data_IF_102962394423
#
_entry.id   IF_102962394423
#
_cell.length_a   1.000
_cell.length_b   1.000
_cell.length_c   1.000
_cell.angle_alpha   90.00
_cell.angle_beta   90.00
_cell.angle_gamma   90.00
#
_symmetry.space_group_name_H-M   'P 1'
#
loop_
_entity.id
_entity.type
_entity.pdbx_description
1 polymer ?
#
# COMPACT_ATOMS: atom_id res chain seq x y z
N UNK A 1 -72.10 -21.44 -6.57
CA UNK A 1 -70.85 -22.84 -6.62
C UNK A 1 -70.00 -21.68 -6.66
N UNK A 2 -69.23 -21.25 -6.07
CA UNK A 2 -68.52 -20.02 -5.86
C UNK A 2 -66.83 -20.95 -5.73
N UNK A 3 -66.32 -20.98 -7.07
CA UNK A 3 -64.67 -21.87 -7.43
C UNK A 3 -64.01 -21.04 -6.35
N UNK A 4 -63.69 -21.47 -4.97
CA UNK A 4 -62.39 -21.49 -4.32
C UNK A 4 -61.42 -21.25 -5.35
N UNK A 5 -60.38 -19.96 -5.54
CA UNK A 5 -59.14 -19.77 -6.11
C UNK A 5 -58.47 -20.93 -5.23
N UNK A 6 -57.49 -21.74 -6.05
CA UNK A 6 -56.49 -22.18 -5.76
C UNK A 6 -55.13 -21.64 -5.14
N UNK A 7 -54.58 -21.53 -3.69
CA UNK A 7 -53.93 -21.12 -3.16
C UNK A 7 -52.09 -21.10 -3.86
N UNK A 8 -51.75 -20.30 -4.45
CA UNK A 8 -50.43 -20.41 -5.29
C UNK A 8 -49.57 -19.80 -4.01
N UNK A 9 -48.48 -20.55 -3.68
CA UNK A 9 -47.14 -20.16 -2.86
C UNK A 9 -46.20 -19.20 -3.21
N UNK A 10 -45.51 -19.57 -4.80
CA UNK A 10 -44.80 -18.80 -5.37
C UNK A 10 -45.31 -17.65 -5.40
N UNK A 11 -46.79 -17.08 -5.95
CA UNK A 11 -47.15 -15.60 -5.65
C UNK A 11 -47.17 -15.00 -3.90
N UNK A 12 -47.70 -15.90 -3.26
CA UNK A 12 -47.90 -15.44 -1.63
C UNK A 12 -45.77 -15.24 -1.02
N UNK A 13 -45.21 -16.43 -1.50
CA UNK A 13 -43.61 -16.27 -0.94
C UNK A 13 -43.08 -14.70 -1.49
N UNK A 14 -43.19 -14.60 -2.62
CA UNK A 14 -43.19 -13.15 -3.66
C UNK A 14 -43.74 -11.95 -2.83
N UNK A 15 -44.88 -12.06 -2.55
CA UNK A 15 -46.00 -10.95 -1.61
C UNK A 15 -44.88 -11.03 -0.23
N UNK A 16 -44.28 -12.02 0.21
CA UNK A 16 -44.08 -11.84 1.57
C UNK A 16 -42.75 -11.07 1.37
N UNK A 17 -41.91 -11.48 0.35
CA UNK A 17 -40.63 -10.99 0.32
C UNK A 17 -40.47 -9.41 -0.27
N UNK A 18 -41.33 -9.10 -1.16
CA UNK A 18 -41.81 -7.65 -1.09
C UNK A 18 -42.30 -6.71 -0.34
N UNK A 19 -42.13 -7.20 1.08
CA UNK A 19 -42.46 -6.55 2.12
C UNK A 19 -41.46 -5.81 2.95
N UNK A 20 -40.09 -7.34 2.66
CA UNK A 20 -38.49 -6.69 3.44
C UNK A 20 -38.30 -5.94 2.34
N UNK A 21 -38.27 -6.10 1.20
CA UNK A 21 -37.61 -5.35 0.00
C UNK A 21 -37.99 -3.60 0.16
N UNK A 22 -39.38 -3.58 0.42
CA UNK A 22 -39.78 -2.41 0.84
C UNK A 22 -39.54 -1.44 1.73
N UNK A 23 -39.23 -2.39 3.02
CA UNK A 23 -38.63 -1.50 4.12
C UNK A 23 -37.14 -1.30 3.82
N UNK A 24 -35.91 -1.60 2.95
CA UNK A 24 -34.56 -1.08 2.87
C UNK A 24 -33.74 -1.92 3.61
N UNK A 25 -33.89 -2.36 4.81
CA UNK A 25 -33.16 -2.67 5.92
C UNK A 25 -32.25 -3.85 5.16
N UNK A 26 -32.45 -4.64 4.07
CA UNK A 26 -32.29 -6.41 4.24
C UNK A 26 -31.55 -6.54 3.19
N UNK A 27 -30.30 -6.77 2.96
CA UNK A 27 -29.32 -7.24 1.86
C UNK A 27 -30.01 -8.54 0.85
N UNK A 28 -29.69 -8.46 -0.14
CA UNK A 28 -29.96 -9.48 -1.17
C UNK A 28 -29.23 -10.96 -0.85
N UNK A 29 -28.48 -11.06 0.08
CA UNK A 29 -28.19 -12.37 0.86
C UNK A 29 -29.06 -12.74 1.94
N UNK A 30 -28.87 -12.02 2.69
CA UNK A 30 -30.41 -12.06 3.58
C UNK A 30 -31.47 -11.85 3.51
N UNK A 31 -32.10 -11.57 2.38
CA UNK A 31 -33.22 -12.00 2.09
C UNK A 31 -33.20 -13.42 1.75
N UNK A 32 -32.30 -13.72 0.43
CA UNK A 32 -32.27 -15.69 0.45
C UNK A 32 -32.52 -15.99 1.79
N UNK A 33 -31.67 -16.13 2.13
CA UNK A 33 -31.03 -17.05 4.11
C UNK A 33 -32.76 -16.74 4.69
N UNK A 34 -33.19 -15.95 4.53
CA UNK A 34 -34.75 -15.92 4.97
C UNK A 34 -35.55 -16.47 4.01
N UNK A 35 -35.87 -16.44 2.82
CA UNK A 35 -36.57 -17.30 1.86
C UNK A 35 -35.79 -18.50 1.79
N UNK A 36 -35.13 -19.26 2.05
CA UNK A 36 -34.57 -20.49 2.33
C UNK A 36 -35.64 -21.21 3.83
N UNK A 37 -35.15 -20.77 4.95
CA UNK A 37 -35.85 -20.70 5.81
C UNK A 37 -37.52 -20.71 6.14
N UNK A 38 -38.04 -20.36 5.32
CA UNK A 38 -39.31 -20.18 4.76
C UNK A 38 -39.89 -21.03 4.56
N UNK A 39 -39.20 -21.64 3.23
CA UNK A 39 -39.69 -22.58 2.37
C UNK A 39 -39.14 -23.93 3.33
N UNK A 40 -38.06 -24.06 4.08
CA UNK A 40 -38.02 -25.40 4.81
C UNK A 40 -38.96 -25.64 5.93
N UNK A 41 -39.03 -24.39 6.56
CA UNK A 41 -40.36 -24.46 7.46
C UNK A 41 -41.76 -24.60 7.15
N UNK A 42 -42.09 -24.45 5.42
CA UNK A 42 -43.13 -24.84 4.78
C UNK A 42 -43.23 -26.32 4.58
N UNK A 43 -41.90 -27.02 4.05
CA UNK A 43 -42.05 -28.09 3.58
C UNK A 43 -42.38 -28.88 4.54
N UNK A 44 -41.20 -28.61 6.13
CA UNK A 44 -41.69 -29.04 7.36
C UNK A 44 -43.16 -29.38 7.80
N UNK A 45 -44.17 -28.24 7.66
CA UNK A 45 -45.21 -27.92 7.87
C UNK A 45 -46.48 -28.97 7.35
N UNK A 46 -45.89 -28.97 6.13
CA UNK A 46 -46.44 -29.82 4.65
C UNK A 46 -46.41 -31.72 5.00
N UNK A 47 -45.21 -31.95 5.38
CA UNK A 47 -45.07 -33.38 5.81
C UNK A 47 -45.78 -33.76 7.16
N UNK A 48 -46.51 -33.14 8.06
CA UNK A 48 -47.07 -33.14 8.76
C UNK A 48 -48.23 -32.94 9.33
N UNK A 49 -49.04 -33.11 7.37
CA UNK A 49 -50.42 -32.95 6.93
C UNK A 49 -51.28 -31.71 6.86
N UNK A 50 -50.22 -30.48 7.02
CA UNK A 50 -50.81 -29.11 6.83
C UNK A 50 -50.90 -28.53 5.07
N UNK A 51 -51.99 -28.33 4.89
CA UNK A 51 -52.26 -27.65 3.86
C UNK A 51 -51.14 -26.17 2.93
N UNK A 52 -50.89 -26.50 2.09
CA UNK A 52 -50.08 -25.29 1.35
C UNK A 52 -50.15 -23.64 1.87
N UNK A 53 -51.57 -23.87 2.36
CA UNK A 53 -52.02 -22.25 2.64
C UNK A 53 -51.88 -22.03 4.43
N UNK A 54 -51.86 -23.07 5.08
CA UNK A 54 -52.24 -23.32 6.19
C UNK A 54 -50.57 -22.78 6.83
N UNK A 55 -49.51 -24.20 6.25
CA UNK A 55 -48.13 -24.06 6.42
C UNK A 55 -47.79 -23.04 5.79
N UNK A 56 -47.43 -22.33 4.91
CA UNK A 56 -47.27 -20.74 4.75
C UNK A 56 -47.75 -19.60 5.72
N UNK A 57 -48.84 -19.42 6.24
CA UNK A 57 -48.95 -18.39 7.19
C UNK A 57 -48.90 -19.17 8.60
N UNK A 58 -48.53 -20.16 8.96
CA UNK A 58 -47.65 -20.30 10.19
C UNK A 58 -46.29 -20.11 9.77
N UNK A 59 -45.74 -20.76 8.81
CA UNK A 59 -44.30 -20.60 8.43
C UNK A 59 -43.83 -18.79 8.70
N UNK A 60 -44.81 -18.48 8.13
CA UNK A 60 -44.49 -16.72 7.78
C UNK A 60 -44.67 -16.36 9.52
N UNK A 61 -45.88 -16.60 10.58
CA UNK A 61 -46.01 -15.79 11.93
C UNK A 61 -44.60 -16.73 12.61
N UNK A 62 -43.88 -17.90 12.45
CA UNK A 62 -43.01 -18.36 13.09
C UNK A 62 -41.38 -17.23 12.86
N UNK A 63 -41.37 -17.03 11.54
CA UNK A 63 -40.37 -16.37 11.68
C UNK A 63 -40.25 -14.69 11.81
N UNK A 64 -41.64 -14.00 11.96
CA UNK A 64 -41.47 -12.91 13.13
C UNK A 64 -42.29 -12.24 12.20
N UNK A 65 -41.78 -10.75 13.26
CA UNK A 65 -42.42 -9.58 12.42
C UNK A 65 -41.50 -8.68 11.55
N UNK A 66 -41.39 -7.91 10.37
CA UNK A 66 -40.29 -7.37 9.85
C UNK A 66 -39.86 -6.41 11.19
N UNK A 67 -40.52 -5.55 11.87
CA UNK A 67 -39.88 -4.96 12.96
C UNK A 67 -39.05 -5.70 13.64
N UNK A 68 -39.00 -7.19 13.85
CA UNK A 68 -38.47 -8.19 14.62
C UNK A 68 -37.29 -8.46 14.33
N UNK A 69 -37.10 -8.92 12.74
CA UNK A 69 -36.34 -8.87 12.27
C UNK A 69 -35.34 -8.19 11.55
N UNK A 70 -35.90 -6.96 11.45
CA UNK A 70 -35.28 -5.92 11.22
C UNK A 70 -34.21 -6.07 12.17
N UNK A 71 -34.76 -6.05 13.63
CA UNK A 71 -33.79 -5.58 15.01
C UNK A 71 -32.85 -7.36 14.98
N UNK A 72 -32.92 -7.90 14.61
CA UNK A 72 -32.09 -9.20 14.54
C UNK A 72 -31.33 -9.49 13.78
N UNK A 73 -31.42 -9.18 12.51
CA UNK A 73 -30.52 -8.45 11.25
C UNK A 73 -29.83 -7.69 11.35
N UNK A 74 -30.18 -6.59 12.45
CA UNK A 74 -29.58 -5.15 12.79
C UNK A 74 -28.42 -5.95 13.78
N UNK A 75 -28.33 -6.85 14.75
CA UNK A 75 -27.40 -6.68 15.28
C UNK A 75 -26.32 -7.58 15.29
N UNK A 76 -26.78 -8.73 13.78
CA UNK A 76 -25.97 -9.49 12.90
C UNK A 76 -24.90 -8.41 11.59
N UNK A 77 -25.41 -7.59 11.54
CA UNK A 77 -24.81 -6.62 10.24
C UNK A 77 -24.52 -5.26 11.41
N UNK A 78 -24.08 -5.84 12.69
CA UNK A 78 -22.83 -4.91 13.59
C UNK A 78 -21.91 -5.47 12.88
N UNK A 79 -21.45 -4.89 11.72
CA UNK A 79 -20.50 -4.72 10.97
C UNK A 79 -19.41 -4.90 11.64
N UNK A 80 -18.50 -6.07 12.04
CA UNK A 80 -16.53 -5.83 12.19
C UNK A 80 -16.57 -4.58 11.34
N UNK A 81 -16.02 -4.00 11.70
CA UNK A 81 -16.04 -2.69 10.99
C UNK A 81 -14.35 -3.30 9.92
N UNK A 82 -14.99 -4.07 9.21
CA UNK A 82 -13.74 -4.70 8.04
C UNK A 82 -13.06 -4.56 7.06
N UNK A 83 -12.96 -2.32 7.78
CA UNK A 83 -12.41 -1.65 6.78
C UNK A 83 -11.30 -0.73 7.53
N UNK A 84 -11.37 -0.54 9.08
CA UNK A 84 -10.97 0.34 9.85
C UNK A 84 -9.51 0.01 9.78
N UNK A 85 -9.12 -1.28 9.62
CA UNK A 85 -8.03 -2.25 10.01
C UNK A 85 -6.89 -1.31 9.16
N UNK A 86 -7.07 -1.39 7.96
CA UNK A 86 -5.94 -0.92 6.96
C UNK A 86 -5.63 0.30 6.64
N UNK A 87 -6.85 1.22 7.19
CA UNK A 87 -6.42 3.02 7.03
C UNK A 87 -5.80 3.47 8.70
N UNK A 88 -6.25 2.37 9.57
CA UNK A 88 -5.59 2.43 10.74
C UNK A 88 -3.76 2.43 10.89
N UNK A 89 -3.71 0.98 10.26
CA UNK A 89 -2.40 1.12 10.36
C UNK A 89 -1.47 2.01 9.04
N UNK A 90 -2.24 2.44 7.99
CA UNK A 90 -1.53 3.34 7.06
C UNK A 90 -1.38 4.52 7.39
N UNK A 91 -2.56 5.25 8.46
CA UNK A 91 -2.53 6.21 9.21
C UNK A 91 -1.13 6.40 9.92
N UNK A 92 -0.79 4.98 11.28
CA UNK A 92 0.12 5.22 11.76
C UNK A 92 1.29 5.03 11.11
N UNK A 93 1.17 4.65 10.23
CA UNK A 93 2.62 4.50 9.05
C UNK A 93 2.93 5.82 8.71
N UNK A 94 2.17 6.79 8.12
CA UNK A 94 2.02 8.06 7.85
C UNK A 94 3.04 8.99 9.35
N UNK A 95 1.95 8.71 10.16
CA UNK A 95 2.52 9.45 11.65
C UNK A 95 4.05 8.73 11.90
N UNK A 96 4.42 8.09 11.55
CA UNK A 96 5.68 7.02 11.52
C UNK A 96 6.64 8.22 10.88
N UNK A 97 6.32 7.86 9.46
CA UNK A 97 7.30 8.85 8.62
C UNK A 97 7.22 10.21 9.13
N UNK A 98 6.44 11.27 9.41
CA UNK A 98 6.44 12.47 9.17
C UNK A 98 7.03 12.75 11.06
N UNK A 99 6.88 11.98 11.51
CA UNK A 99 7.70 12.24 13.18
C UNK A 99 8.88 11.59 13.44
N UNK A 100 9.44 10.37 11.94
CA UNK A 100 10.84 10.30 11.90
C UNK A 100 11.46 11.13 11.02
N UNK A 101 10.94 11.98 10.16
CA UNK A 101 11.55 13.21 9.45
C UNK A 101 11.68 14.20 10.18
N UNK A 102 10.80 14.67 10.77
CA UNK A 102 11.03 15.88 12.04
C UNK A 102 11.67 15.27 13.16
N UNK A 103 12.06 14.24 13.74
CA UNK A 103 13.01 13.98 14.45
C UNK A 103 14.51 14.52 13.81
N UNK A 104 14.50 13.44 12.59
CA UNK A 104 15.77 13.78 12.40
C UNK A 104 16.28 15.61 11.72
N UNK A 105 15.13 16.33 10.95
CA UNK A 105 15.42 17.57 10.91
C UNK A 105 15.74 18.59 12.61
N UNK A 106 15.24 18.06 13.38
CA UNK A 106 15.40 18.52 14.53
C UNK A 106 17.21 17.92 15.07
N UNK A 107 16.72 17.07 14.83
CA UNK A 107 18.44 16.18 15.96
C UNK A 107 19.59 16.51 14.84
N UNK A 108 19.76 16.70 13.13
CA UNK A 108 20.62 17.18 12.54
C UNK A 108 20.87 19.11 13.01
N UNK A 109 20.21 19.36 12.75
CA UNK A 109 20.13 21.24 13.27
C UNK A 109 20.73 21.27 14.26
N UNK A 110 19.72 20.99 15.53
CA UNK A 110 20.51 20.62 17.22
C UNK A 110 21.95 20.49 16.83
N UNK A 111 22.47 19.06 16.12
CA UNK A 111 23.87 18.94 16.24
C UNK A 111 24.70 19.96 15.66
N UNK A 112 24.57 20.33 14.53
CA UNK A 112 24.75 21.63 13.85
C UNK A 112 25.06 22.63 14.83
N UNK A 113 24.36 22.99 15.61
CA UNK A 113 24.50 24.20 16.89
C UNK A 113 25.39 23.64 17.71
N UNK A 114 25.16 22.61 18.53
CA UNK A 114 25.64 22.18 19.66
C UNK A 114 27.42 21.91 19.05
N UNK A 115 27.37 21.23 17.60
CA UNK A 115 29.04 20.82 17.46
C UNK A 115 29.37 22.35 17.18
N UNK A 116 28.88 23.07 17.04
CA UNK A 116 29.41 24.94 17.16
C UNK A 116 29.56 25.25 18.07
N UNK A 117 29.24 24.93 19.16
CA UNK A 117 29.46 25.55 20.76
C UNK A 117 30.48 24.68 21.45
N UNK A 118 30.38 23.41 21.73
CA UNK A 118 30.91 22.96 22.39
C UNK A 118 32.38 22.10 21.65
N UNK A 119 32.55 21.80 19.99
CA UNK A 119 33.30 21.34 19.39
C UNK A 119 34.15 19.60 19.70
N UNK A 120 33.29 19.24 20.65
CA UNK A 120 33.73 17.60 21.25
C UNK A 120 32.56 16.76 20.16
N UNK A 121 33.31 16.24 18.85
CA UNK A 121 32.21 15.25 18.02
C UNK A 121 31.82 14.05 18.74
N UNK A 122 32.48 13.23 20.06
CA UNK A 122 31.80 12.37 20.87
C UNK A 122 30.71 12.67 21.37
N UNK A 123 30.39 13.74 22.60
CA UNK A 123 29.25 14.43 23.08
C UNK A 123 27.94 14.91 21.97
N UNK A 124 28.43 15.66 20.90
CA UNK A 124 27.34 15.84 20.11
C UNK A 124 26.65 14.49 19.72
N UNK A 125 27.66 13.40 18.97
CA UNK A 125 27.11 11.98 18.98
C UNK A 125 26.22 11.46 19.63
N UNK A 126 26.40 11.64 20.86
CA UNK A 126 25.63 10.97 22.30
C UNK A 126 24.42 11.78 22.39
N UNK A 127 24.30 13.11 22.05
CA UNK A 127 23.07 14.05 22.21
C UNK A 127 22.37 13.64 21.18
N UNK A 128 22.91 13.97 19.72
CA UNK A 128 22.22 13.45 19.23
C UNK A 128 21.31 12.26 18.88
N UNK A 129 22.05 10.74 18.96
CA UNK A 129 21.27 9.74 19.15
C UNK A 129 20.06 9.63 20.65
N UNK A 130 20.67 10.68 21.58
CA UNK A 130 19.64 11.05 22.66
C UNK A 130 18.38 11.51 22.37
N UNK A 131 18.30 12.84 21.52
CA UNK A 131 17.23 13.90 21.17
C UNK A 131 16.42 13.31 19.81
N UNK A 132 17.25 12.20 18.93
CA UNK A 132 15.97 11.49 18.11
C UNK A 132 15.62 10.60 18.95
N UNK A 133 16.18 9.83 19.84
CA UNK A 133 15.17 8.65 20.35
C UNK A 133 14.36 9.13 21.20
N UNK A 134 14.52 10.22 22.33
CA UNK A 134 13.36 11.43 23.00
C UNK A 134 12.32 11.61 22.48
N UNK A 135 12.26 12.22 21.24
CA UNK A 135 11.53 12.83 19.82
C UNK A 135 11.38 11.94 19.18
N UNK A 136 11.58 11.25 18.84
CA UNK A 136 10.86 9.76 17.97
C UNK A 136 9.77 8.92 18.82
N UNK A 137 10.11 8.56 20.17
CA UNK A 137 9.45 7.87 21.05
C UNK A 137 8.29 8.93 21.77
N UNK A 138 8.37 10.03 22.37
CA UNK A 138 7.51 11.39 22.49
C UNK A 138 6.31 11.54 21.63
N UNK A 139 7.20 11.64 20.42
CA UNK A 139 5.79 11.94 19.26
C UNK A 139 4.98 10.78 18.81
N UNK A 140 5.18 9.63 18.86
CA UNK A 140 4.65 7.67 18.78
C UNK A 140 3.65 8.40 20.24
N UNK A 141 4.32 8.42 21.19
CA UNK A 141 3.49 8.21 22.50
C UNK A 141 2.30 9.51 22.94
N UNK A 142 2.65 10.69 22.05
CA UNK A 142 1.63 11.89 22.06
C UNK A 142 0.49 11.78 20.98
N UNK A 143 1.07 10.77 19.83
CA UNK A 143 0.11 11.07 18.83
C UNK A 143 -0.78 9.79 18.71
N UNK A 144 -0.24 8.43 19.96
CA UNK A 144 -1.51 7.53 20.19
C UNK A 144 -1.69 8.02 21.77
N UNK A 145 -1.65 9.00 21.98
CA UNK A 145 -2.38 9.41 23.53
C UNK A 145 -3.65 10.31 23.13
N UNK A 146 -3.19 11.47 21.65
CA UNK A 146 -4.16 12.01 21.61
C UNK A 146 -5.19 11.56 20.34
N UNK A 147 -4.66 10.31 19.78
CA UNK A 147 -5.85 9.74 18.99
C UNK A 147 -6.64 8.65 20.18
N UNK A 148 -5.92 8.28 20.94
CA UNK A 148 -6.73 7.10 22.30
C UNK A 148 -8.20 8.20 22.87
N UNK A 149 -7.35 9.20 23.35
CA UNK A 149 -8.24 10.22 23.95
C UNK A 149 -9.09 11.45 23.08
N UNK A 150 -9.18 11.49 21.97
CA UNK A 150 -9.96 12.06 21.19
C UNK A 150 -10.70 11.37 20.30
N UNK A 151 -11.79 10.60 20.59
CA UNK A 151 -12.64 10.10 19.85
C UNK A 151 -13.07 10.93 18.64
N UNK A 152 -13.11 12.33 18.61
CA UNK A 152 -13.37 13.12 17.88
C UNK A 152 -12.69 13.48 16.79
N UNK A 153 -11.83 13.63 16.77
CA UNK A 153 -10.39 14.00 16.04
C UNK A 153 -10.18 12.01 14.81
N UNK A 154 -10.88 11.45 15.41
CA UNK A 154 -10.30 9.60 15.16
C UNK A 154 -11.43 10.28 14.03
N UNK A 155 -12.61 10.35 14.77
CA UNK A 155 -14.13 9.81 13.82
C UNK A 155 -14.03 11.48 12.35
N UNK A 156 -13.77 12.18 13.23
CA UNK A 156 -13.41 13.42 12.04
C UNK A 156 -12.65 13.16 11.05
N UNK A 157 -11.00 12.44 11.10
CA UNK A 157 -10.39 11.85 10.40
C UNK A 157 -10.95 10.71 9.51
N UNK A 158 -11.42 9.71 9.71
CA UNK A 158 -12.22 8.81 9.31
C UNK A 158 -13.41 9.45 8.03
N UNK A 159 -14.30 10.21 8.57
CA UNK A 159 -15.33 10.85 8.02
C UNK A 159 -14.88 11.62 6.88
N UNK A 160 -13.49 12.46 6.86
CA UNK A 160 -12.74 12.95 6.13
C UNK A 160 -12.44 11.83 4.83
N UNK A 161 -11.70 10.97 5.53
CA UNK A 161 -11.30 9.87 4.75
C UNK A 161 -12.10 9.17 3.55
N UNK A 162 -13.58 9.45 4.06
CA UNK A 162 -14.76 8.09 3.76
C UNK A 162 -14.87 9.40 2.42
N UNK A 163 -15.13 10.52 2.94
CA UNK A 163 -15.41 12.04 1.78
C UNK A 163 -14.83 12.32 0.47
N UNK A 164 -13.46 12.43 1.48
CA UNK A 164 -12.40 12.72 0.36
C UNK A 164 -11.64 12.04 0.25
N UNK A 165 -10.95 10.51 -0.23
CA UNK A 165 -9.91 9.77 -0.23
C UNK A 165 -8.83 10.76 -0.84
N UNK A 166 -8.91 10.78 -2.37
CA UNK A 166 -8.01 11.32 -3.18
C UNK A 166 -7.16 12.54 -2.58
N UNK A 167 -8.30 13.75 -1.86
CA UNK A 167 -8.05 14.73 -1.66
C UNK A 167 -7.23 14.71 -0.41
N UNK A 168 -7.63 14.35 0.84
CA UNK A 168 -6.58 13.99 1.92
C UNK A 168 -5.35 13.23 1.71
N UNK A 169 -5.68 12.14 0.84
CA UNK A 169 -4.06 11.15 0.53
C UNK A 169 -3.15 12.01 -0.16
N UNK A 170 -3.59 12.94 -1.24
CA UNK A 170 -2.45 14.23 -1.75
C UNK A 170 -1.51 14.75 -0.44
N UNK A 171 -3.00 15.27 -0.08
CA UNK A 171 -2.76 16.56 1.19
C UNK A 171 -1.43 15.46 2.53
N UNK A 172 -1.88 14.45 2.47
CA UNK A 172 -0.71 13.82 3.46
C UNK A 172 0.70 13.22 2.56
N UNK A 173 0.50 12.84 1.61
CA UNK A 173 1.38 12.53 0.97
C UNK A 173 2.80 13.95 0.54
N UNK A 174 1.80 14.91 0.10
CA UNK A 174 2.73 16.07 0.07
C UNK A 174 3.42 16.66 1.38
N UNK A 175 2.81 16.19 2.35
CA UNK A 175 3.16 16.29 4.07
C UNK A 175 4.46 15.44 3.77
N UNK A 176 3.97 14.18 3.93
CA UNK A 176 5.45 12.99 3.77
C UNK A 176 6.70 13.92 2.92
N UNK A 177 6.40 14.18 1.90
CA UNK A 177 7.06 14.82 0.81
C UNK A 177 7.73 16.17 0.97
N UNK A 178 7.08 17.16 2.04
CA UNK A 178 7.42 18.39 2.45
C UNK A 178 8.66 17.84 3.85
N UNK A 179 8.40 17.43 4.39
CA UNK A 179 8.63 16.61 5.64
C UNK A 179 10.16 15.90 5.45
N UNK A 180 9.86 14.89 4.22
CA UNK A 180 11.39 14.42 3.84
C UNK A 180 12.21 15.07 3.05
N UNK A 181 11.98 16.29 2.17
CA UNK A 181 12.77 17.50 1.51
C UNK A 181 12.95 18.28 2.80
N UNK A 182 12.55 18.28 3.74
CA UNK A 182 13.05 19.02 5.27
C UNK A 182 14.51 18.21 5.74
N UNK A 183 14.43 17.57 5.98
CA UNK A 183 15.28 16.56 6.45
C UNK A 183 16.54 16.38 5.40
N UNK A 184 16.29 16.59 3.90
CA UNK A 184 17.50 16.63 2.81
C UNK A 184 18.22 17.56 3.25
N UNK A 185 17.53 18.74 3.23
CA UNK A 185 18.06 19.58 3.49
C UNK A 185 19.10 20.18 4.55
N UNK A 186 18.37 19.90 5.75
CA UNK A 186 18.97 19.28 7.45
C UNK A 186 20.62 18.94 7.23
N UNK A 187 20.48 18.00 6.50
CA UNK A 187 21.25 17.31 6.62
C UNK A 187 22.47 17.72 5.74
N UNK A 188 22.33 18.14 4.52
CA UNK A 188 23.28 19.04 3.69
C UNK A 188 23.97 20.53 4.03
N UNK A 189 22.59 21.03 5.22
CA UNK A 189 23.29 22.42 5.84
C UNK A 189 24.58 21.51 6.42
N UNK A 190 24.26 20.82 7.49
CA UNK A 190 25.40 20.30 8.54
C UNK A 190 26.91 19.84 7.84
N UNK A 191 26.12 18.90 6.50
CA UNK A 191 27.65 18.66 5.81
C UNK A 191 28.64 19.87 5.40
N UNK A 192 27.95 20.70 4.94
CA UNK A 192 28.15 21.92 4.31
C UNK A 192 28.86 22.76 5.36
N UNK A 193 28.39 22.86 6.53
CA UNK A 193 29.38 22.91 8.05
C UNK A 193 30.31 22.49 8.14
N UNK A 194 30.33 20.73 8.59
CA UNK A 194 31.71 19.99 8.87
C UNK A 194 33.12 20.04 7.14
N UNK A 195 32.25 20.36 5.98
CA UNK A 195 33.28 20.36 5.49
C UNK A 195 33.82 21.88 5.34
N UNK A 196 33.59 22.71 6.04
CA UNK A 196 34.74 24.25 6.10
C UNK A 196 35.48 23.62 7.05
N UNK A 197 35.07 22.90 8.04
CA UNK A 197 36.01 22.19 9.22
C UNK A 197 37.06 20.83 8.83
N UNK A 198 36.85 20.28 8.23
CA UNK A 198 37.88 18.91 7.78
C UNK A 198 37.88 18.66 6.36
N UNK A 199 38.96 19.06 5.45
CA UNK A 199 39.31 18.87 4.51
C UNK A 199 39.89 17.19 3.94
N UNK A 200 39.00 16.68 4.44
CA UNK A 200 39.06 14.86 3.87
C UNK A 200 37.96 14.57 3.47
N UNK A 201 37.47 14.82 1.96
CA UNK A 201 35.69 14.69 2.03
C UNK A 201 35.30 14.88 0.54
N UNK A 202 35.72 13.86 -0.18
CA UNK A 202 35.36 13.42 -1.47
C UNK A 202 34.42 11.88 -1.58
N UNK A 203 34.72 11.60 -0.88
CA UNK A 203 34.38 9.83 -0.60
C UNK A 203 32.94 9.91 -0.15
N UNK A 204 32.67 10.27 1.24
CA UNK A 204 31.72 10.18 1.50
C UNK A 204 30.50 11.28 0.89
N UNK A 205 30.72 12.20 0.53
CA UNK A 205 29.56 13.45 -0.47
C UNK A 205 29.11 12.88 -1.12
N UNK A 206 29.37 11.80 -2.12
CA UNK A 206 28.75 11.14 -3.14
C UNK A 206 27.70 9.94 -2.59
N UNK A 207 28.44 9.43 -1.43
CA UNK A 207 27.25 8.57 -1.30
C UNK A 207 26.08 8.71 -0.28
N UNK A 208 26.02 10.21 -0.39
CA UNK A 208 25.01 11.01 0.88
C UNK A 208 24.12 11.38 -0.41
N UNK A 209 24.54 11.61 -1.58
CA UNK A 209 23.39 12.11 -2.91
C UNK A 209 22.87 10.74 -3.58
N UNK A 210 23.56 9.64 -3.33
CA UNK A 210 23.01 8.19 -3.38
C UNK A 210 22.07 7.29 -2.67
N UNK A 211 22.25 7.93 -1.36
CA UNK A 211 21.57 7.86 0.13
C UNK A 211 20.45 8.62 -0.16
N UNK A 212 20.51 9.59 -0.44
CA UNK A 212 19.31 10.11 -0.39
C UNK A 212 18.15 10.28 -1.68
N UNK A 213 18.59 9.96 -2.76
CA UNK A 213 17.98 9.23 -3.91
C UNK A 213 17.42 7.99 -3.90
N UNK A 214 18.04 7.48 -2.78
CA UNK A 214 17.58 5.73 -2.66
C UNK A 214 16.23 5.91 -1.30
N UNK A 215 16.21 6.92 -0.53
CA UNK A 215 15.32 7.36 0.72
C UNK A 215 14.52 8.20 -0.43
N UNK A 216 14.30 8.91 -0.85
CA UNK A 216 13.16 9.70 -2.08
C UNK A 216 12.98 8.48 -2.74
N UNK A 217 13.52 7.14 -3.15
CA UNK A 217 12.87 6.41 -3.82
C UNK A 217 11.94 4.86 -3.07
N UNK A 218 12.64 5.26 -1.45
CA UNK A 218 11.78 5.07 -0.56
C UNK A 218 10.14 5.44 -0.36
N UNK A 219 10.87 6.50 -0.08
CA UNK A 219 9.17 7.78 0.28
C UNK A 219 8.43 7.33 -1.30
N UNK A 220 8.59 7.31 -2.35
CA UNK A 220 8.19 7.48 -3.21
C UNK A 220 7.03 6.15 -3.87
N UNK A 221 8.06 5.16 -3.28
CA UNK A 221 7.36 3.45 -3.48
C UNK A 221 6.27 3.73 -2.72
N UNK A 222 6.80 4.14 -0.99
CA UNK A 222 6.18 3.87 -0.27
C UNK A 222 4.47 5.16 -0.43
N UNK A 223 4.62 6.05 -1.40
CA UNK A 223 2.94 6.88 -1.50
C UNK A 223 2.70 6.32 -2.48
N UNK A 224 3.48 5.17 -3.57
CA UNK A 224 2.12 4.21 -4.55
C UNK A 224 1.67 3.35 -3.68
N UNK A 225 2.81 2.89 -2.66
CA UNK A 225 1.72 1.90 -1.87
C UNK A 225 0.68 2.12 -1.37
N UNK A 226 0.74 3.16 -0.90
CA UNK A 226 -0.26 4.00 -0.02
C UNK A 226 -1.31 4.40 -0.99
N UNK A 227 -1.21 5.05 -2.38
CA UNK A 227 -2.35 5.02 -3.21
C UNK A 227 -2.88 3.58 -3.80
N UNK A 228 -1.97 2.70 -3.35
CA UNK A 228 -2.14 1.62 -3.88
C UNK A 228 -3.23 0.72 -2.83
N UNK A 229 -3.21 1.07 -1.23
CA UNK A 229 -4.01 0.95 -0.25
C UNK A 229 -5.64 1.38 -0.76
N UNK A 230 -4.94 2.81 -0.39
CA UNK A 230 -5.89 3.85 -0.63
C UNK A 230 -7.16 3.70 -2.11
N UNK A 231 -6.85 3.49 -3.02
CA UNK A 231 -7.56 3.34 -4.25
C UNK A 231 -8.06 2.32 -4.25
N UNK A 232 -7.92 1.11 -3.79
CA UNK A 232 -8.90 0.07 -3.27
C UNK A 232 -10.09 0.02 -2.58
N UNK A 233 -9.79 1.11 -1.33
CA UNK A 233 -10.21 1.41 -0.25
C UNK A 233 -11.28 2.07 -1.20
N UNK A 234 -10.91 3.31 -2.22
CA UNK A 234 -12.11 4.12 -2.84
C UNK A 234 -12.89 3.48 -3.36
N UNK A 235 -12.58 2.62 -4.38
CA UNK A 235 -12.90 1.96 -5.53
C UNK A 235 -13.59 0.46 -5.42
N UNK A 236 -13.53 -0.19 -4.25
CA UNK A 236 -13.78 -1.43 -3.70
C UNK A 236 -13.53 -2.91 -4.90
N UNK A 237 -12.42 -2.22 -5.01
CA UNK A 237 -11.55 -3.51 -6.19
C UNK A 237 -10.27 -4.14 -5.80
N UNK A 238 -10.16 -5.51 -5.84
CA UNK A 238 -9.17 -5.80 -5.18
C UNK A 238 -8.07 -5.62 -5.77
N UNK A 239 -6.23 -5.32 -5.21
CA UNK A 239 -5.02 -4.88 -5.46
C UNK A 239 -5.03 -5.46 -6.45
N UNK A 240 -4.93 -6.95 -6.65
CA UNK A 240 -4.58 -7.05 -8.33
C UNK A 240 -5.53 -7.14 -9.66
N UNK A 241 -6.80 -6.93 -9.05
CA UNK A 241 -7.62 -6.35 -10.63
C UNK A 241 -7.43 -5.20 -11.14
N UNK A 242 -7.13 -4.18 -9.74
CA UNK A 242 -6.79 -2.99 -9.81
C UNK A 242 -5.31 -2.71 -10.93
N UNK A 243 -4.40 -3.58 -10.52
CA UNK A 243 -3.22 -3.25 -11.36
C UNK A 243 -3.48 -3.77 -12.56
N UNK A 244 -4.21 -4.84 -13.04
CA UNK A 244 -4.92 -5.20 -14.01
C UNK A 244 -5.13 -4.23 -15.33
N UNK A 245 -5.61 -3.51 -14.22
CA UNK A 245 -7.06 -2.54 -14.98
C UNK A 245 -5.45 -0.72 -15.04
N UNK A 246 -4.79 -1.05 -14.38
CA UNK A 246 -4.23 0.49 -14.49
C UNK A 246 -3.60 0.83 -15.43
N UNK A 247 -3.55 2.03 -15.96
CA UNK A 247 -2.78 2.48 -16.97
C UNK A 247 -1.09 2.74 -17.21
N UNK A 248 -0.54 2.20 -18.34
CA UNK A 248 1.06 1.48 -18.31
C UNK A 248 2.13 2.73 -17.90
N UNK A 249 1.64 4.12 -17.86
CA UNK A 249 2.39 5.12 -16.93
C UNK A 249 2.26 5.11 -15.44
N UNK A 250 1.50 4.33 -14.65
CA UNK A 250 0.91 4.22 -13.43
C UNK A 250 2.18 2.83 -13.54
N UNK A 251 2.13 1.89 -14.06
CA UNK A 251 2.35 0.45 -14.00
C UNK A 251 4.47 0.76 -13.88
N UNK A 252 4.95 1.87 -14.86
CA UNK A 252 6.38 2.25 -14.97
C UNK A 252 6.10 2.59 -13.53
N UNK A 253 5.70 3.51 -13.34
CA UNK A 253 5.66 4.89 -11.83
C UNK A 253 5.98 3.56 -10.81
N UNK A 254 5.07 2.43 -10.97
CA UNK A 254 4.98 1.59 -9.70
C UNK A 254 6.54 0.39 -9.34
N UNK A 255 6.77 0.12 -11.09
CA UNK A 255 8.02 -0.17 -11.20
C UNK A 255 9.48 0.44 -10.71
N UNK A 256 9.07 1.60 -10.85
CA UNK A 256 10.32 2.50 -10.63
C UNK A 256 10.62 2.93 -9.23
N UNK A 257 9.49 2.68 -8.82
CA UNK A 257 9.43 2.75 -6.81
C UNK A 257 9.97 1.78 -6.39
N UNK A 258 9.54 0.61 -6.79
CA UNK A 258 9.92 -1.11 -6.13
C UNK A 258 11.32 -1.07 -6.70
N UNK A 259 11.60 -0.82 -7.95
CA UNK A 259 13.51 -0.67 -8.33
C UNK A 259 14.23 0.12 -7.61
N UNK A 260 13.87 1.32 -7.49
CA UNK A 260 14.41 2.14 -6.32
C UNK A 260 14.71 1.84 -4.68
N UNK A 261 13.71 0.79 -4.24
CA UNK A 261 13.83 0.68 -3.10
C UNK A 261 14.76 -0.82 -2.73
N UNK A 262 14.34 -1.60 -4.36
CA UNK A 262 15.65 -2.76 -3.96
C UNK A 262 16.81 -2.39 -3.71
N UNK A 263 17.16 -1.23 -5.01
CA UNK A 263 18.49 -0.51 -5.27
C UNK A 263 19.14 -0.57 -3.98
N UNK A 264 18.21 0.64 -3.11
CA UNK A 264 18.86 1.59 -2.05
C UNK A 264 19.14 0.48 -0.99
N UNK A 265 18.18 -1.04 -0.83
CA UNK A 265 18.36 -1.70 0.23
C UNK A 265 19.60 -2.38 -0.70
N UNK A 266 19.81 -2.97 -1.81
CA UNK A 266 20.85 -3.18 -2.07
C UNK A 266 22.71 -2.12 -2.25
N UNK A 267 22.68 -0.86 -2.13
CA UNK A 267 23.39 -0.03 -1.72
C UNK A 267 24.17 -0.15 -0.60
N UNK A 268 22.72 -0.13 0.61
CA UNK A 268 22.87 0.02 2.11
C UNK A 268 23.75 -1.38 2.35
N UNK A 269 23.32 -2.78 1.73
CA UNK A 269 23.51 -3.87 1.80
C UNK A 269 25.38 -4.30 1.38
N UNK A 270 25.52 -3.57 0.19
CA UNK A 270 26.66 -3.06 -0.31
C UNK A 270 28.07 -3.03 1.14
N UNK A 271 27.47 -2.18 1.36
CA UNK A 271 28.33 -0.81 2.35
C UNK A 271 28.65 -1.96 3.43
N UNK A 272 27.75 -2.62 3.72
CA UNK A 272 27.91 -3.33 5.39
C UNK A 272 28.40 -4.25 5.28
N UNK A 273 28.12 -5.39 4.23
CA UNK A 273 28.63 -6.18 4.39
C UNK A 273 29.99 -6.75 3.52
N UNK A 274 30.48 -6.18 2.34
CA UNK A 274 31.65 -6.03 1.67
C UNK A 274 31.81 -5.26 0.46
N UNK A 275 33.17 -4.33 0.19
CA UNK A 275 32.89 -3.59 -0.45
C UNK A 275 33.84 -3.76 -2.23
N UNK A 276 34.09 -5.07 -1.94
CA UNK A 276 34.81 -5.00 -3.08
C UNK A 276 33.80 -6.27 -3.85
N UNK A 277 32.82 -6.84 -3.54
CA UNK A 277 31.75 -7.71 -4.47
C UNK A 277 30.61 -7.43 -4.59
N UNK A 278 30.50 -5.57 -4.44
CA UNK A 278 28.97 -5.13 -4.28
C UNK A 278 28.27 -5.13 -5.68
N UNK A 279 29.00 -5.01 -7.05
CA UNK A 279 28.67 -4.82 -8.56
C UNK A 279 27.76 -6.01 -8.17
N UNK A 280 27.92 -7.31 -8.12
CA UNK A 280 27.38 -8.36 -8.61
C UNK A 280 25.81 -8.42 -8.09
N UNK A 281 25.90 -8.28 -6.58
CA UNK A 281 24.73 -7.68 -6.02
C UNK A 281 23.56 -6.08 -6.64
N UNK A 282 24.08 -5.76 -7.28
CA UNK A 282 23.16 -4.65 -7.89
C UNK A 282 22.81 -5.28 -9.35
N UNK A 283 23.87 -6.30 -10.01
CA UNK A 283 22.71 -6.60 -11.02
C UNK A 283 21.80 -8.10 -10.63
N UNK A 284 22.33 -8.28 -9.59
CA UNK A 284 21.16 -9.34 -8.64
C UNK A 284 19.88 -8.40 -7.90
N UNK A 285 19.50 -7.57 -7.61
CA UNK A 285 18.66 -6.47 -7.91
C UNK A 285 17.90 -6.30 -8.95
N UNK A 286 18.50 -5.73 -10.04
CA UNK A 286 17.88 -5.38 -11.38
C UNK A 286 17.20 -6.49 -11.61
N UNK A 287 17.79 -7.52 -11.95
CA UNK A 287 17.30 -9.29 -12.45
C UNK A 287 16.19 -9.15 -11.49
N UNK A 288 16.10 -9.65 -10.13
CA UNK A 288 14.98 -9.58 -8.92
C UNK A 288 13.65 -8.29 -9.48
N UNK A 289 13.84 -7.23 -9.59
CA UNK A 289 12.91 -6.16 -9.94
C UNK A 289 11.91 -6.47 -10.96
N UNK A 290 12.99 -6.94 -12.16
CA UNK A 290 12.25 -6.97 -13.75
C UNK A 290 11.57 -8.52 -12.97
N UNK A 291 12.35 -9.30 -12.77
CA UNK A 291 11.26 -10.73 -12.72
C UNK A 291 9.93 -10.71 -11.93
N UNK A 292 9.95 -9.72 -10.60
CA UNK A 292 8.66 -9.18 -9.81
C UNK A 292 7.92 -8.59 -10.39
N UNK A 293 8.46 -7.44 -11.05
CA UNK A 293 7.66 -6.95 -11.71
C UNK A 293 6.52 -8.05 -13.23
N UNK A 294 7.40 -8.43 -14.09
CA UNK A 294 6.97 -9.18 -14.92
C UNK A 294 6.36 -10.77 -14.37
N UNK A 295 6.52 -11.15 -13.23
CA UNK A 295 5.79 -11.89 -12.42
C UNK A 295 3.84 -10.97 -12.25
N UNK A 296 3.67 -10.04 -12.38
CA UNK A 296 2.63 -9.10 -11.74
C UNK A 296 2.27 -8.94 -12.95
N UNK A 297 2.92 -8.42 -13.89
CA UNK A 297 2.45 -8.42 -15.34
C UNK A 297 2.11 -9.44 -16.11
N UNK A 298 1.93 -10.47 -16.12
CA UNK A 298 2.28 -11.67 -16.62
C UNK A 298 0.24 -12.56 -16.89
N UNK A 299 -0.05 -11.91 -15.69
CA UNK A 299 -1.93 -12.19 -15.23
C UNK A 299 -2.58 -11.35 -15.85
N UNK A 300 -2.17 -10.37 -17.29
CA UNK A 300 -2.51 -9.00 -17.31
C UNK A 300 -2.85 -9.38 -18.89
N UNK A 301 -4.38 -9.87 -19.60
CA UNK A 301 -4.21 -9.93 -20.93
C UNK A 301 -4.00 -9.18 -21.74
N UNK A 302 -4.33 -7.88 -21.36
CA UNK A 302 -4.48 -6.28 -22.09
C UNK A 302 -2.43 -5.82 -22.72
N UNK A 303 -1.91 -6.72 -22.12
CA UNK A 303 -0.34 -6.58 -22.61
C UNK A 303 0.21 -7.98 -23.61
N UNK A 304 0.68 -7.50 -24.36
CA UNK A 304 1.47 -8.96 -25.46
C UNK A 304 3.09 -8.91 -24.59
N UNK A 305 3.43 -9.85 -24.75
CA UNK A 305 4.73 -10.30 -23.90
C UNK A 305 5.86 -9.01 -24.16
N UNK A 306 5.81 -8.30 -25.63
CA UNK A 306 6.56 -7.65 -25.85
C UNK A 306 6.15 -5.99 -25.18
N UNK A 307 5.07 -6.03 -24.73
CA UNK A 307 4.50 -4.61 -23.92
C UNK A 307 5.26 -5.04 -22.56
N UNK A 308 5.06 -6.13 -21.74
CA UNK A 308 5.32 -6.41 -20.41
C UNK A 308 6.48 -6.53 -20.40
N UNK A 309 7.59 -7.32 -21.32
CA UNK A 309 9.45 -6.96 -21.06
C UNK A 309 9.46 -5.09 -20.73
N UNK A 310 8.61 -4.30 -21.65
CA UNK A 310 9.03 -3.46 -22.49
C UNK A 310 8.96 -2.31 -20.66
N UNK A 311 7.70 -2.79 -19.97
CA UNK A 311 6.95 -1.92 -18.96
C UNK A 311 7.86 -2.56 -18.07
N UNK A 312 8.48 -3.67 -17.75
CA UNK A 312 9.48 -4.53 -16.92
C UNK A 312 10.63 -3.12 -16.65
N UNK A 313 11.24 -3.12 -17.95
CA UNK A 313 12.95 -2.73 -18.21
C UNK A 313 12.58 -1.49 -18.04
N UNK A 314 11.52 -0.17 -18.80
CA UNK A 314 11.03 0.97 -18.68
C UNK A 314 11.70 1.49 -17.14
N UNK A 315 11.44 1.03 -16.11
CA UNK A 315 11.73 1.51 -14.90
C UNK A 315 13.16 1.48 -14.24
N UNK A 316 13.90 0.55 -15.15
CA UNK A 316 15.29 0.39 -14.55
C UNK A 316 16.22 0.95 -15.60
N UNK A 317 15.73 1.48 -16.68
CA UNK A 317 16.26 2.37 -18.06
C UNK A 317 15.98 3.90 -17.40
N UNK A 318 15.16 4.34 -17.31
CA UNK A 318 14.97 5.54 -16.54
C UNK A 318 15.78 5.33 -15.83
N UNK A 319 15.64 4.98 -14.40
CA UNK A 319 16.26 4.89 -13.23
C UNK A 319 18.30 5.36 -13.65
N UNK A 320 18.88 4.01 -14.72
CA UNK A 320 19.89 4.59 -15.48
C UNK A 320 20.35 5.68 -16.38
N UNK A 321 19.39 6.27 -16.67
CA UNK A 321 19.55 7.71 -17.38
C UNK A 321 19.84 8.41 -16.24
N UNK A 322 18.66 8.49 -14.79
CA UNK A 322 19.23 9.56 -14.34
C UNK A 322 19.96 9.56 -12.96
N UNK A 323 20.88 8.35 -12.71
CA UNK A 323 21.83 8.09 -12.26
C UNK A 323 23.09 8.46 -12.97
N UNK A 324 23.27 8.18 -14.01
CA UNK A 324 24.03 8.71 -15.31
C UNK A 324 24.36 10.18 -15.01
N UNK A 325 22.93 10.73 -15.49
CA UNK A 325 22.87 12.29 -15.42
C UNK A 325 23.76 12.87 -14.32
N UNK A 326 23.37 11.86 -12.99
CA UNK A 326 23.78 12.75 -11.79
C UNK A 326 25.28 12.31 -11.32
N UNK A 327 25.64 11.75 -12.01
CA UNK A 327 27.20 11.15 -12.17
C UNK A 327 28.13 12.08 -13.02
N UNK A 328 27.40 11.88 -13.91
CA UNK A 328 28.45 12.72 -15.30
C UNK A 328 28.65 14.62 -14.93
N UNK A 329 27.21 14.76 -14.08
CA UNK A 329 27.17 16.05 -13.59
C UNK A 329 28.23 16.74 -12.24
N UNK A 330 28.35 15.56 -11.04
CA UNK A 330 29.09 15.44 -10.41
C UNK A 330 30.42 15.01 -10.14
N UNK A 331 31.25 14.38 -11.30
CA UNK A 331 32.55 13.40 -10.73
C UNK A 331 33.54 14.61 -12.10
N UNK A 332 34.45 14.40 -11.61
CA UNK A 332 36.03 14.79 -11.90
C UNK A 332 36.86 13.62 -12.69
N UNK A 333 36.08 12.35 -12.56
CA UNK A 333 36.64 11.02 -12.65
C UNK A 333 35.41 10.31 -13.57
N UNK A 334 36.15 9.61 -14.44
CA UNK A 334 34.88 8.43 -14.72
C UNK A 334 34.14 7.64 -13.86
N UNK A 335 32.83 7.80 -14.01
CA UNK A 335 31.95 6.87 -13.03
C UNK A 335 31.75 5.23 -13.31
N UNK A 336 31.62 5.16 -12.38
CA UNK A 336 31.19 2.77 -11.92
C UNK A 336 30.51 2.85 -12.96
N UNK A 337 29.40 3.51 -13.03
CA UNK A 337 28.29 3.47 -13.90
C UNK A 337 28.92 3.41 -16.06
N UNK A 338 29.74 4.01 -16.11
CA UNK A 338 30.60 4.16 -17.48
C UNK A 338 31.91 3.00 -17.50
N UNK A 339 32.31 2.87 -16.39
CA UNK A 339 33.38 2.03 -16.41
C UNK A 339 33.24 0.39 -16.71
N UNK A 340 33.68 -0.27 -17.76
CA UNK A 340 34.05 -2.09 -18.21
C UNK A 340 32.48 -2.01 -18.67
N UNK A 341 31.93 -3.78 -18.36
CA UNK A 341 30.82 -3.98 -18.45
C UNK A 341 29.67 -3.76 -18.07
N UNK A 342 29.87 -2.85 -16.91
CA UNK A 342 28.98 -2.26 -16.30
C UNK A 342 27.27 -2.33 -16.85
N UNK A 343 27.14 -1.48 -17.73
CA UNK A 343 26.17 -1.37 -18.13
C UNK A 343 25.25 -2.73 -18.97
N UNK A 344 25.98 -3.21 -19.54
CA UNK A 344 25.57 -4.32 -20.22
C UNK A 344 25.25 -5.60 -19.45
N UNK A 345 26.35 -5.82 -18.29
CA UNK A 345 26.01 -6.72 -17.03
C UNK A 345 24.24 -6.19 -16.06
N UNK A 346 24.29 -5.35 -15.97
CA UNK A 346 22.94 -4.70 -15.52
C UNK A 346 22.37 -4.87 -16.38
N UNK A 347 21.98 -4.56 -17.85
CA UNK A 347 20.74 -4.61 -18.54
C UNK A 347 20.37 -6.36 -18.91
N UNK A 348 21.35 -7.13 -18.87
CA UNK A 348 21.19 -8.40 -19.43
C UNK A 348 20.43 -9.01 -17.96
N UNK A 349 20.85 -8.67 -16.90
CA UNK A 349 20.98 -9.31 -15.41
C UNK A 349 18.81 -9.04 -15.40
N UNK A 350 18.54 -7.24 -15.60
CA UNK A 350 17.06 -7.16 -16.00
C UNK A 350 16.44 -7.60 -17.14
N UNK A 351 17.10 -8.15 -18.23
CA UNK A 351 16.22 -8.89 -19.27
C UNK A 351 15.77 -9.65 -18.83
N UNK A 352 17.08 -11.17 -18.48
CA UNK A 352 17.21 -12.30 -17.68
C UNK A 352 16.06 -12.53 -16.58
N UNK A 353 16.08 -11.59 -15.64
CA UNK A 353 14.78 -11.19 -14.61
C UNK A 353 13.54 -11.23 -15.33
N UNK A 354 13.55 -10.59 -16.40
CA UNK A 354 12.09 -9.78 -16.68
C UNK A 354 11.69 -11.32 -17.63
N UNK A 355 12.93 -11.68 -18.26
CA UNK A 355 12.34 -13.16 -19.11
C UNK A 355 11.46 -14.33 -18.35
N UNK A 356 12.46 -14.41 -17.21
CA UNK A 356 12.12 -15.75 -16.11
C UNK A 356 10.59 -15.56 -15.28
N UNK A 357 10.23 -14.08 -15.08
CA UNK A 357 9.03 -13.57 -14.16
C UNK A 357 8.20 -13.67 -15.10
N UNK A 358 8.30 -13.70 -16.68
CA UNK A 358 7.15 -13.90 -17.67
C UNK A 358 6.91 -15.33 -17.28
N UNK A 359 7.78 -16.45 -17.73
CA UNK A 359 7.59 -17.73 -17.84
C UNK A 359 7.15 -18.25 -16.52
N UNK A 360 7.62 -17.59 -15.49
CA UNK A 360 6.72 -18.01 -13.88
C UNK A 360 5.41 -17.87 -14.43
N UNK A 361 5.05 -16.57 -14.56
CA UNK A 361 3.84 -15.91 -14.83
C UNK A 361 2.60 -17.08 -15.85
N UNK A 362 3.53 -17.42 -16.50
CA UNK A 362 2.66 -18.55 -17.75
C UNK A 362 2.59 -19.81 -17.14
N UNK A 363 3.43 -20.32 -15.82
CA UNK A 363 3.25 -21.18 -15.41
C UNK A 363 2.10 -21.20 -14.75
N UNK A 364 1.48 -20.12 -13.82
CA UNK A 364 0.78 -19.68 -12.64
C UNK A 364 -0.49 -19.80 -13.44
N UNK A 365 -0.58 -19.30 -14.81
CA UNK A 365 -1.71 -18.99 -15.57
C UNK A 365 -2.39 -20.83 -15.82
N UNK A 366 -1.20 -21.15 -16.63
CA UNK A 366 -1.73 -22.86 -16.65
C UNK A 366 -2.12 -23.58 -15.17
N UNK A 367 -1.69 -23.17 -14.16
CA UNK A 367 -1.95 -24.07 -13.05
C UNK A 367 -3.45 -23.52 -11.94
N UNK A 368 -3.74 -22.48 -12.80
CA UNK A 368 -5.54 -21.83 -12.93
C UNK A 368 -6.18 -22.05 -14.01
N UNK A 369 -5.58 -22.54 -14.41
CA UNK A 369 -6.67 -23.41 -15.97
C UNK A 369 -7.09 -25.22 -15.78
N UNK A 370 -6.32 -25.51 -14.76
CA UNK A 370 -6.57 -26.75 -14.88
C UNK A 370 -7.32 -27.14 -13.48
N UNK A 371 -7.95 -25.95 -12.92
CA UNK A 371 -8.53 -26.20 -11.59
C UNK A 371 -10.01 -25.37 -12.32
#
# INVERSE_FOLDING_TARGET
>A
MDSQSQFNLTTAVQTWLSRFEQSGSFTTDELQELTSHLLDSIDDLQTKGLSQQEAFLIASQRLGSIDLLDQEFTKLSRSVPQQREPVLLLLGALCFIISKNISEIITEYGAVWFASYWGDTRITLLLDVSVCLVTLVGLQLAGMRLVRQSHRLGQWFFHQLNQYPIGLTLILGSFVGLTAFGAYFAEHSFIDLLTMTIRKQWINQQFNHIHHICWLGFYLTWLLMFLQVVLPYATNQRLFTWLEQAPVGWLVLAGLCVFTCCLGLSIMGMRILAPEDGIARFYLSAGVCCLLSSVVLSGSPRYTAFKRLLISLAPLLVWYILALGTAIISEERPSYLLLDWFPVNFFVSAIVGALAGMWLGVLKNRSRAAV
#
